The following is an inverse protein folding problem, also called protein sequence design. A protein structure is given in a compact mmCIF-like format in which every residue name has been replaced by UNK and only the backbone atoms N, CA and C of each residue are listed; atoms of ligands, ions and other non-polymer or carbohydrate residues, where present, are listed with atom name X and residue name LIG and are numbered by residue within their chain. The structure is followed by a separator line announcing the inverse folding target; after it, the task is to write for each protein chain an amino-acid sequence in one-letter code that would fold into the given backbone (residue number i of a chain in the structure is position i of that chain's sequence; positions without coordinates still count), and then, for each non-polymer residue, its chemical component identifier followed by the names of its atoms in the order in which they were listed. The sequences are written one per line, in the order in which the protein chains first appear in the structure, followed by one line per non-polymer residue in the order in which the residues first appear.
data_IF_688423474768
#
_entry.id   IF_688423474768
#
_cell.length_a   1.000
_cell.length_b   1.000
_cell.length_c   1.000
_cell.angle_alpha   90.00
_cell.angle_beta   90.00
_cell.angle_gamma   90.00
#
_symmetry.space_group_name_H-M   'P 1'
#
loop_
_entity.id
_entity.type
_entity.pdbx_description
1 polymer ?
#
# COMPACT_ATOMS: atom_id res chain seq x y z
N UNK A 1 1.82 -22.62 30.97
CA UNK A 1 3.05 -22.53 30.13
C UNK A 1 3.68 -21.87 29.29
N UNK A 2 4.37 -20.68 29.84
CA UNK A 2 4.78 -19.44 28.72
C UNK A 2 5.36 -20.19 27.91
N UNK A 3 4.75 -19.78 26.13
CA UNK A 3 5.95 -20.46 25.04
C UNK A 3 6.30 -19.17 24.89
N UNK A 4 7.60 -19.56 24.65
CA UNK A 4 9.23 -19.17 24.54
C UNK A 4 8.87 -17.97 23.09
N UNK A 5 8.53 -16.90 22.89
CA UNK A 5 8.50 -16.08 21.86
C UNK A 5 9.58 -16.95 21.26
N UNK A 6 9.63 -17.03 19.61
CA UNK A 6 10.61 -17.65 18.82
C UNK A 6 11.34 -16.54 18.44
N UNK A 7 12.57 -16.20 18.63
CA UNK A 7 13.77 -15.66 17.69
C UNK A 7 14.31 -15.73 16.73
N UNK A 8 15.13 -14.88 15.62
CA UNK A 8 15.80 -15.38 14.58
C UNK A 8 17.46 -14.60 15.01
N UNK A 9 18.21 -15.80 15.52
CA UNK A 9 19.75 -16.04 15.72
C UNK A 9 20.39 -14.82 15.05
N UNK A 10 20.81 -13.83 15.61
CA UNK A 10 21.61 -12.47 15.01
C UNK A 10 22.60 -12.20 15.45
N UNK A 11 22.89 -11.81 16.52
CA UNK A 11 23.90 -11.62 17.94
C UNK A 11 24.69 -12.63 18.16
N UNK A 12 26.17 -12.35 17.64
CA UNK A 12 27.08 -13.24 18.06
C UNK A 12 27.13 -14.96 17.15
N UNK A 13 26.10 -14.70 16.38
CA UNK A 13 26.56 -15.70 15.24
C UNK A 13 26.95 -15.38 13.63
N UNK A 14 27.06 -16.44 13.15
CA UNK A 14 27.68 -16.10 11.56
C UNK A 14 26.32 -15.58 11.01
N UNK A 15 26.48 -14.89 9.66
CA UNK A 15 25.38 -14.59 8.48
C UNK A 15 25.20 -15.97 8.05
N UNK A 16 25.34 -17.40 7.85
CA UNK A 16 24.86 -18.40 7.57
C UNK A 16 23.53 -18.93 8.61
N UNK A 17 23.97 -18.60 9.77
CA UNK A 17 23.24 -19.04 10.85
C UNK A 17 21.59 -18.15 10.73
N UNK A 18 21.86 -17.17 10.79
CA UNK A 18 21.15 -15.66 10.26
C UNK A 18 20.02 -16.30 9.02
N UNK A 19 20.61 -16.67 7.77
CA UNK A 19 20.11 -17.17 6.74
C UNK A 19 19.69 -18.07 6.90
N UNK A 20 19.80 -19.09 7.40
CA UNK A 20 19.10 -20.89 7.52
C UNK A 20 18.16 -20.22 8.43
N UNK A 21 17.77 -19.37 9.80
CA UNK A 21 16.57 -19.14 10.11
C UNK A 21 15.65 -18.21 9.82
N UNK A 22 16.13 -17.23 9.30
CA UNK A 22 15.21 -16.68 8.28
C UNK A 22 14.49 -17.51 6.89
N UNK A 23 15.37 -18.13 5.96
CA UNK A 23 14.51 -19.16 4.97
C UNK A 23 13.76 -19.83 6.15
N UNK A 24 14.07 -20.53 7.02
CA UNK A 24 12.53 -21.40 7.96
C UNK A 24 11.59 -20.45 7.72
N UNK A 25 11.84 -19.22 7.67
CA UNK A 25 10.28 -18.07 8.21
C UNK A 25 9.61 -17.79 6.77
N UNK A 26 10.62 -17.84 5.79
CA UNK A 26 10.50 -17.51 4.31
C UNK A 26 10.69 -16.02 4.25
N UNK A 27 11.52 -14.81 5.03
CA UNK A 27 11.58 -13.62 4.94
C UNK A 27 12.56 -13.73 3.91
N UNK A 28 12.46 -12.55 3.24
CA UNK A 28 13.46 -12.20 2.31
C UNK A 28 14.67 -11.24 2.42
N UNK A 29 14.14 -10.24 3.21
CA UNK A 29 15.22 -9.33 4.19
C UNK A 29 16.87 -9.77 3.60
N UNK A 30 17.78 -9.04 3.65
CA UNK A 30 19.17 -9.39 3.99
C UNK A 30 19.46 -9.44 5.24
N UNK A 31 20.20 -10.71 5.72
CA UNK A 31 20.39 -11.30 6.72
C UNK A 31 21.49 -9.90 7.55
N UNK A 32 22.17 -9.10 7.05
CA UNK A 32 22.71 -8.05 7.55
C UNK A 32 21.99 -6.67 7.56
N UNK A 33 20.91 -6.77 7.41
CA UNK A 33 19.60 -5.80 7.78
C UNK A 33 19.32 -6.07 8.65
N UNK A 34 18.86 -7.31 8.97
CA UNK A 34 18.36 -8.12 10.27
C UNK A 34 19.17 -8.06 11.50
N UNK A 35 20.79 -8.06 10.80
CA UNK A 35 21.74 -8.28 12.42
C UNK A 35 21.50 -7.14 12.50
N UNK A 36 21.59 -5.99 12.05
CA UNK A 36 21.80 -4.78 12.14
C UNK A 36 20.90 -4.08 12.80
N UNK A 37 19.56 -4.06 12.71
CA UNK A 37 18.73 -4.08 13.92
C UNK A 37 18.55 -4.71 14.95
N UNK A 38 18.93 -5.94 14.72
CA UNK A 38 19.09 -7.03 16.41
C UNK A 38 20.72 -6.53 17.07
N UNK A 39 21.65 -5.90 16.59
CA UNK A 39 22.76 -4.86 17.37
C UNK A 39 21.97 -3.69 17.88
N UNK A 40 20.84 -2.87 16.79
CA UNK A 40 20.93 -1.38 17.68
C UNK A 40 19.74 -1.93 18.35
N UNK A 41 19.11 -2.39 18.93
CA UNK A 41 18.56 -3.11 19.72
C UNK A 41 18.48 -4.08 20.86
N UNK A 42 19.93 -4.54 20.81
CA UNK A 42 21.06 -5.08 21.75
C UNK A 42 20.07 -6.15 21.66
N UNK A 43 19.23 -6.97 21.36
CA UNK A 43 18.94 -8.48 21.69
C UNK A 43 18.46 -8.95 20.04
N UNK A 44 18.14 -10.27 19.74
CA UNK A 44 17.95 -11.12 18.45
C UNK A 44 16.60 -10.62 19.00
N UNK A 45 16.11 -10.64 17.26
CA UNK A 45 14.84 -9.74 17.23
C UNK A 45 13.91 -11.10 16.65
N UNK A 46 12.18 -11.06 17.65
CA UNK A 46 11.38 -12.02 17.42
C UNK A 46 11.08 -12.07 15.96
N UNK A 47 10.33 -13.57 15.57
CA UNK A 47 9.92 -14.02 14.27
C UNK A 47 8.73 -12.46 13.72
N UNK A 48 8.28 -11.81 14.49
CA UNK A 48 7.23 -11.32 14.26
C UNK A 48 7.75 -9.70 14.06
N UNK A 49 8.67 -9.35 14.66
CA UNK A 49 9.71 -8.09 14.38
C UNK A 49 10.26 -8.31 13.22
N UNK A 50 10.96 -9.28 12.78
CA UNK A 50 12.01 -9.69 11.63
C UNK A 50 10.75 -9.72 10.43
N UNK A 51 9.66 -10.16 10.77
CA UNK A 51 8.51 -9.91 9.24
C UNK A 51 8.24 -7.96 9.17
N UNK A 52 8.06 -7.76 10.39
CA UNK A 52 7.82 -6.21 10.04
C UNK A 52 8.98 -5.73 9.73
N UNK A 53 10.22 -5.61 9.77
CA UNK A 53 11.95 -5.48 8.87
C UNK A 53 11.50 -5.98 8.06
N UNK A 54 11.38 -7.43 7.35
CA UNK A 54 11.29 -7.69 6.29
C UNK A 54 10.71 -6.79 4.93
N UNK A 55 9.74 -6.13 5.59
CA UNK A 55 8.21 -5.67 4.85
C UNK A 55 8.91 -4.06 4.81
N UNK A 56 9.39 -3.53 5.76
CA UNK A 56 9.59 -2.04 6.30
C UNK A 56 11.16 -1.93 5.40
N UNK A 57 11.30 -2.05 5.25
CA UNK A 57 13.14 -2.61 4.48
C UNK A 57 13.30 -3.22 3.27
N UNK A 58 11.96 -3.46 2.44
CA UNK A 58 11.85 -3.93 1.18
C UNK A 58 11.32 -3.06 0.52
N UNK A 59 12.27 -2.58 -0.73
CA UNK A 59 12.29 -1.53 -1.96
C UNK A 59 11.07 -0.86 -2.05
N UNK A 60 9.87 -1.65 -2.16
CA UNK A 60 8.85 -1.40 -2.26
C UNK A 60 8.15 -0.39 -0.99
N UNK A 61 8.76 -0.53 -0.06
CA UNK A 61 7.85 0.55 1.10
C UNK A 61 8.80 0.96 1.29
N UNK A 62 10.48 1.12 1.17
CA UNK A 62 11.50 1.89 1.60
C UNK A 62 12.04 2.84 1.00
N UNK A 63 11.96 2.68 -0.47
CA UNK A 63 12.69 3.37 -1.59
C UNK A 63 14.19 3.16 -1.23
N UNK A 64 14.75 2.51 -0.99
CA UNK A 64 16.09 2.31 -0.43
C UNK A 64 16.92 2.91 -1.55
N UNK A 65 16.61 2.06 -2.73
CA UNK A 65 17.66 2.25 -4.25
C UNK A 65 17.26 3.88 -4.35
N UNK A 66 16.19 4.36 -4.20
CA UNK A 66 15.66 5.48 -5.11
C UNK A 66 15.35 6.63 -3.59
N UNK A 67 15.43 6.89 -3.05
CA UNK A 67 14.75 7.56 -2.39
C UNK A 67 15.71 8.64 -2.14
N UNK A 68 17.07 8.64 -1.89
CA UNK A 68 18.43 9.81 -1.93
C UNK A 68 18.30 10.34 -3.56
N UNK A 69 18.05 9.58 -4.84
CA UNK A 69 17.60 10.66 -6.31
C UNK A 69 16.01 11.30 -6.14
N UNK A 70 15.08 10.82 -5.46
CA UNK A 70 13.91 11.28 -5.35
C UNK A 70 14.36 12.95 -4.54
N UNK A 71 14.64 12.61 -3.64
CA UNK A 71 14.44 13.35 -2.64
C UNK A 71 16.15 15.22 -3.60
N UNK A 72 16.65 14.57 -4.45
CA UNK A 72 17.81 15.23 -4.85
C UNK A 72 17.00 15.90 -5.75
N UNK A 73 15.73 15.75 -6.58
CA UNK A 73 15.48 16.01 -8.08
C UNK A 73 14.23 16.31 -8.09
N UNK A 74 13.63 16.98 -6.50
CA UNK A 74 12.07 16.91 -6.97
C UNK A 74 12.44 18.60 -6.69
N UNK A 75 11.74 18.88 -7.37
CA UNK A 75 11.55 20.63 -7.14
C UNK A 75 10.88 21.05 -5.69
N UNK A 76 11.25 22.39 -4.97
CA UNK A 76 10.37 23.31 -3.89
C UNK A 76 8.92 22.57 -4.79
N UNK A 77 7.94 22.65 -3.25
CA UNK A 77 6.38 22.53 -3.69
C UNK A 77 6.14 24.00 -4.41
N UNK A 78 5.20 24.03 -5.06
CA UNK A 78 4.57 25.05 -5.61
C UNK A 78 3.47 25.51 -4.62
N UNK A 79 3.51 27.15 -4.77
CA UNK A 79 2.26 27.42 -3.93
C UNK A 79 0.87 27.06 -3.72
N UNK A 80 0.39 26.06 -4.75
CA UNK A 80 -0.83 25.67 -4.84
C UNK A 80 -0.75 24.23 -4.56
N UNK A 81 0.42 23.53 -4.03
CA UNK A 81 0.55 22.35 -3.46
C UNK A 81 0.10 22.38 -1.57
N UNK A 82 -1.08 21.75 -1.62
CA UNK A 82 -1.36 21.95 -0.11
C UNK A 82 -0.38 20.85 0.69
N UNK A 83 -0.38 19.59 0.10
CA UNK A 83 -0.20 18.74 0.38
C UNK A 83 1.31 18.26 -0.23
N UNK A 84 1.97 17.46 -0.26
CA UNK A 84 3.28 17.18 -0.91
C UNK A 84 3.59 15.27 -0.64
N UNK A 85 5.03 15.19 -0.89
CA UNK A 85 5.61 13.79 -0.27
C UNK A 85 5.38 13.57 1.13
N UNK A 86 5.45 12.40 1.42
CA UNK A 86 4.87 12.30 3.21
C UNK A 86 3.83 11.71 3.58
N UNK A 87 2.58 11.88 2.59
CA UNK A 87 0.99 11.56 2.78
C UNK A 87 1.01 10.10 1.79
N UNK A 88 -0.61 9.88 2.37
CA UNK A 88 -0.53 8.91 0.75
C UNK A 88 -1.08 9.41 -0.77
N UNK A 89 -1.59 10.46 -0.41
CA UNK A 89 -1.72 11.00 -1.61
C UNK A 89 -1.42 12.74 -1.68
N UNK A 90 -1.01 13.67 -3.02
CA UNK A 90 -0.73 14.98 -3.24
C UNK A 90 -2.01 15.56 -3.08
N UNK A 91 -1.74 16.81 -2.73
CA UNK A 91 -3.31 17.49 -2.52
C UNK A 91 -2.79 18.99 -2.59
N UNK A 92 -3.61 19.04 -3.96
CA UNK A 92 -3.43 20.33 -4.88
C UNK A 92 -4.90 21.33 -4.38
N UNK A 93 -4.69 22.88 -4.16
CA UNK A 93 -5.61 23.76 -4.06
C UNK A 93 -6.18 23.69 -5.47
N UNK A 94 -7.35 23.80 -5.47
CA UNK A 94 -7.99 24.03 -6.76
C UNK A 94 -8.93 25.66 -6.87
N UNK A 95 -8.88 26.04 -5.92
CA UNK A 95 -9.53 27.40 -5.29
C UNK A 95 -10.87 27.85 -4.75
N UNK A 96 -11.68 28.59 -5.00
CA UNK A 96 -13.10 28.75 -3.83
C UNK A 96 -14.01 28.56 -5.25
N UNK A 97 -15.06 28.18 -4.67
CA UNK A 97 -16.07 27.74 -5.24
C UNK A 97 -17.64 27.59 -4.03
N UNK A 98 -18.40 28.85 -4.56
CA UNK A 98 -19.47 28.66 -3.49
C UNK A 98 -19.39 29.15 -1.88
N UNK A 99 -18.33 29.75 -2.08
CA UNK A 99 -17.65 30.47 -0.63
C UNK A 99 -17.03 29.31 -0.08
N UNK A 100 -16.48 28.18 -0.48
CA UNK A 100 -16.32 26.83 -0.35
C UNK A 100 -14.67 26.84 -0.80
N UNK A 101 -13.69 26.54 0.02
CA UNK A 101 -12.37 26.19 -0.70
C UNK A 101 -12.15 24.54 -1.07
N UNK A 102 -11.71 24.44 -2.38
CA UNK A 102 -11.38 22.99 -2.98
C UNK A 102 -10.03 22.53 -3.40
N UNK A 103 -9.96 21.08 -3.34
CA UNK A 103 -8.65 20.36 -3.28
C UNK A 103 -8.75 19.28 -4.14
N UNK A 104 -8.16 19.37 -5.31
CA UNK A 104 -7.93 18.30 -5.64
C UNK A 104 -6.89 17.38 -5.36
N UNK A 105 -7.50 15.79 -4.89
CA UNK A 105 -6.53 14.70 -4.45
C UNK A 105 -6.17 13.91 -5.64
N UNK A 106 -4.69 14.06 -5.69
CA UNK A 106 -4.05 12.62 -6.58
C UNK A 106 -3.13 11.58 -5.60
N UNK A 107 -3.57 10.76 -6.36
CA UNK A 107 -2.90 9.67 -5.98
C UNK A 107 -2.28 8.81 -7.44
N UNK A 108 -1.19 7.99 -7.43
CA UNK A 108 -0.50 7.14 -8.49
C UNK A 108 0.07 5.99 -8.18
N UNK A 109 0.25 5.28 -8.40
CA UNK A 109 0.62 3.31 -8.28
C UNK A 109 0.81 3.17 -9.54
N UNK A 110 1.90 1.80 -9.20
CA UNK A 110 1.81 1.07 -10.72
C UNK A 110 1.33 -0.52 -9.71
N UNK A 111 0.83 -1.96 -10.63
CA UNK A 111 0.48 -3.36 -9.82
C UNK A 111 0.85 -4.11 -10.95
N UNK A 112 1.93 -4.23 -11.15
CA UNK A 112 2.67 -4.99 -12.61
C UNK A 112 2.97 -6.24 -11.92
N UNK A 113 3.96 -7.14 -11.03
CA UNK A 113 4.00 -8.47 -11.02
C UNK A 113 2.91 -8.97 -10.41
N UNK A 114 2.24 -8.80 -9.69
CA UNK A 114 0.29 -9.16 -9.21
C UNK A 114 -0.30 -9.38 -10.45
N UNK A 115 -0.56 -8.25 -11.58
CA UNK A 115 -1.21 -8.36 -12.80
C UNK A 115 -0.36 -9.02 -14.05
N UNK A 116 0.64 -9.26 -13.97
CA UNK A 116 1.31 -10.52 -14.97
C UNK A 116 1.22 -11.79 -14.37
N UNK A 117 1.13 -11.98 -13.02
CA UNK A 117 0.51 -13.57 -12.73
C UNK A 117 -0.78 -13.66 -12.84
N UNK A 118 -1.60 -13.08 -12.70
CA UNK A 118 -3.48 -12.99 -11.95
C UNK A 118 -3.78 -11.44 -12.21
N UNK A 119 -3.51 -11.37 -14.06
CA UNK A 119 -3.93 -10.22 -14.61
C UNK A 119 -5.82 -9.59 -13.79
N UNK A 120 -6.66 -10.10 -13.87
CA UNK A 120 -7.64 -9.82 -13.31
C UNK A 120 -7.33 -9.36 -11.69
N UNK A 121 -7.15 -10.35 -10.82
CA UNK A 121 -7.15 -9.88 -9.54
C UNK A 121 -5.95 -8.62 -9.42
N UNK A 122 -5.06 -8.99 -9.72
CA UNK A 122 -3.40 -8.01 -10.10
C UNK A 122 -4.04 -6.27 -9.64
N UNK A 123 -4.95 -6.16 -11.58
CA UNK A 123 -5.40 -5.44 -12.02
C UNK A 123 -6.54 -4.51 -10.99
N UNK A 124 -7.30 -5.67 -10.60
CA UNK A 124 -8.70 -4.88 -9.90
C UNK A 124 -8.06 -4.71 -8.33
N UNK A 125 -6.94 -5.57 -7.83
CA UNK A 125 -6.29 -4.60 -7.12
C UNK A 125 -5.39 -3.28 -6.97
N UNK A 126 -5.11 -3.17 -7.70
CA UNK A 126 -4.64 -2.06 -8.29
C UNK A 126 -5.85 -0.70 -8.32
N UNK A 127 -6.87 -0.84 -8.85
CA UNK A 127 -7.56 0.37 -8.82
C UNK A 127 -8.12 0.12 -6.90
N UNK A 128 -8.01 -1.19 -6.54
CA UNK A 128 -8.48 -0.93 -4.78
C UNK A 128 -7.60 -0.35 -3.88
N UNK A 129 -6.34 -0.39 -4.06
CA UNK A 129 -4.86 0.15 -3.64
C UNK A 129 -5.12 1.76 -3.62
N UNK A 130 -5.08 1.96 -5.13
CA UNK A 130 -5.04 3.69 -5.37
C UNK A 130 -6.18 5.03 -4.81
N UNK A 131 -7.69 3.99 -5.04
CA UNK A 131 -8.24 4.71 -4.54
C UNK A 131 -8.76 4.95 -2.51
N UNK A 132 -7.75 3.85 -2.39
CA UNK A 132 -7.90 3.68 -0.71
C UNK A 132 -7.21 4.74 -0.09
N UNK A 133 -5.91 5.07 -0.76
CA UNK A 133 -4.98 6.41 -0.33
C UNK A 133 -6.00 7.28 -0.62
N UNK A 134 -6.70 7.82 -1.96
CA UNK A 134 -7.73 9.20 -1.87
C UNK A 134 -8.89 9.51 -0.82
N UNK A 135 -9.28 8.06 -0.64
CA UNK A 135 -9.88 7.88 0.47
C UNK A 135 -9.66 8.10 2.23
N UNK A 136 -8.13 7.73 2.40
CA UNK A 136 -7.69 8.66 3.42
C UNK A 136 -7.17 9.61 3.67
N UNK A 137 -7.43 10.26 2.28
CA UNK A 137 -7.18 12.05 2.26
C UNK A 137 -8.39 12.80 2.72
N UNK A 138 -9.22 11.96 3.00
CA UNK A 138 -11.58 12.76 2.95
C UNK A 138 -11.28 12.75 1.75
N UNK A 139 -11.09 12.45 0.66
CA UNK A 139 -11.82 13.19 -0.77
C UNK A 139 -12.30 12.21 -0.89
N UNK A 140 -13.12 12.27 -1.88
CA UNK A 140 -14.24 11.54 -2.90
C UNK A 140 -13.95 11.22 -4.07
N UNK A 141 -13.39 10.29 -4.37
CA UNK A 141 -12.92 9.79 -5.91
C UNK A 141 -14.04 9.82 -7.29
N UNK A 142 -13.54 10.49 -7.73
CA UNK A 142 -14.11 11.07 -8.57
C UNK A 142 -13.81 10.59 -10.47
N UNK A 143 -12.90 10.20 -10.16
CA UNK A 143 -11.93 8.97 -11.58
C UNK A 143 -11.00 8.07 -11.41
N UNK A 144 -10.82 7.59 -12.05
CA UNK A 144 -9.01 7.09 -12.42
C UNK A 144 -8.72 6.94 -13.85
N UNK A 145 -7.55 6.97 -14.09
CA UNK A 145 -7.01 7.14 -15.14
C UNK A 145 -5.99 5.65 -15.16
N UNK A 146 -5.28 5.04 -16.74
CA UNK A 146 -5.03 4.04 -16.60
C UNK A 146 -3.27 4.24 -17.70
N UNK A 147 -2.43 3.81 -17.21
CA UNK A 147 -1.17 3.83 -18.28
C UNK A 147 -0.82 2.44 -18.26
N UNK A 148 -1.15 1.41 -19.05
CA UNK A 148 -0.80 0.49 -19.60
C UNK A 148 0.33 -0.16 -20.76
N UNK A 149 0.66 -0.91 -20.25
CA UNK A 149 1.76 -1.50 -20.77
C UNK A 149 2.14 -3.18 -21.52
N UNK A 150 2.23 -3.82 -22.07
CA UNK A 150 2.12 -4.70 -22.40
C UNK A 150 2.52 -5.67 -23.65
N UNK A 151 3.60 -6.68 -23.72
CA UNK A 151 4.42 -7.41 -24.58
C UNK A 151 3.67 -7.16 -26.09
N UNK A 152 4.46 -7.29 -26.98
CA UNK A 152 4.22 -7.83 -28.77
C UNK A 152 3.39 -8.75 -28.53
N UNK A 153 2.03 -8.05 -29.69
CA UNK A 153 1.13 -8.76 -29.61
C UNK A 153 1.69 -10.16 -30.72
N UNK A 154 2.42 -9.40 -31.76
CA UNK A 154 3.17 -10.31 -32.90
C UNK A 154 4.48 -10.84 -32.43
N UNK A 155 4.37 -11.28 -31.19
CA UNK A 155 6.26 -11.07 -31.03
C UNK A 155 5.65 -12.73 -30.32
N UNK A 156 6.73 -13.60 -30.28
CA UNK A 156 6.82 -14.98 -29.88
C UNK A 156 6.16 -15.32 -28.47
N UNK A 157 5.27 -14.24 -27.79
CA UNK A 157 4.61 -13.89 -26.01
C UNK A 157 3.05 -13.83 -26.49
N UNK A 158 2.64 -13.16 -27.87
CA UNK A 158 1.95 -12.35 -28.22
C UNK A 158 0.52 -13.20 -27.67
N UNK A 159 0.12 -14.13 -27.35
CA UNK A 159 -0.60 -14.86 -26.98
C UNK A 159 -0.89 -14.44 -25.60
N UNK A 160 0.11 -14.73 -24.68
CA UNK A 160 0.27 -14.09 -23.27
C UNK A 160 0.15 -12.73 -22.65
N UNK A 161 0.20 -11.91 -24.19
CA UNK A 161 0.41 -10.88 -24.22
C UNK A 161 -1.11 -10.25 -23.88
N UNK A 162 -1.94 -10.95 -24.83
CA UNK A 162 -3.34 -10.52 -25.19
C UNK A 162 -4.27 -11.17 -23.68
N UNK A 163 -3.88 -12.38 -23.41
CA UNK A 163 -4.75 -13.24 -22.18
C UNK A 163 -4.17 -11.67 -21.05
N UNK A 164 -2.90 -11.65 -20.53
CA UNK A 164 -2.82 -10.25 -19.62
C UNK A 164 -3.61 -9.30 -19.88
N UNK A 165 -3.44 -8.59 -21.26
CA UNK A 165 -4.01 -7.46 -21.73
C UNK A 165 -5.59 -7.40 -21.21
N UNK A 166 -6.18 -8.49 -21.70
CA UNK A 166 -8.09 -8.39 -21.65
C UNK A 166 -7.98 -8.92 -20.02
N UNK A 167 -7.14 -9.67 -19.16
CA UNK A 167 -7.49 -9.73 -18.00
C UNK A 167 -7.02 -8.50 -16.97
N UNK A 168 -6.31 -7.87 -17.05
CA UNK A 168 -5.63 -6.63 -16.41
C UNK A 168 -7.26 -5.70 -16.97
N UNK A 169 -7.60 -5.39 -18.06
CA UNK A 169 -8.55 -4.62 -18.67
C UNK A 169 -9.91 -5.30 -17.58
N UNK A 170 -10.32 -5.88 -17.71
CA UNK A 170 -11.25 -6.77 -16.84
C UNK A 170 -11.17 -6.41 -15.41
N UNK A 171 -9.73 -6.78 -15.15
CA UNK A 171 -10.05 -6.16 -13.41
C UNK A 171 -10.01 -4.63 -13.07
N UNK A 172 -9.81 -4.24 -13.78
CA UNK A 172 -10.21 -2.59 -14.06
C UNK A 172 -11.32 -2.24 -14.03
N UNK A 173 -12.18 -2.98 -15.01
CA UNK A 173 -13.70 -2.95 -15.50
C UNK A 173 -14.67 -3.16 -14.27
N UNK A 174 -14.08 -4.20 -13.88
CA UNK A 174 -14.92 -5.37 -12.51
C UNK A 174 -14.81 -4.16 -11.79
N UNK A 175 -13.58 -3.53 -10.69
CA UNK A 175 -13.72 -3.10 -9.58
C UNK A 175 -14.23 -1.63 -9.61
N UNK A 176 -13.87 -0.82 -11.16
CA UNK A 176 -14.24 0.31 -11.40
C UNK A 176 -15.78 0.32 -10.47
N UNK A 177 -16.62 0.13 -11.26
CA UNK A 177 -17.85 -0.25 -12.14
C UNK A 177 -18.55 -0.59 -10.68
N UNK A 178 -18.26 -1.65 -9.95
CA UNK A 178 -18.81 -1.82 -8.59
C UNK A 178 -18.52 -0.81 -7.74
N UNK A 179 -17.43 0.07 -7.79
CA UNK A 179 -17.55 1.26 -7.04
C UNK A 179 -18.16 2.79 -7.37
N UNK A 180 -18.69 2.53 -8.64
CA UNK A 180 -19.22 3.28 -9.19
C UNK A 180 -17.91 4.73 -9.85
N UNK A 181 -16.77 4.31 -9.94
CA UNK A 181 -15.81 5.05 -10.38
C UNK A 181 -15.88 5.39 -11.90
N UNK A 182 -15.65 6.05 -12.44
CA UNK A 182 -15.64 6.25 -13.75
C UNK A 182 -13.74 6.39 -14.02
N UNK A 183 -13.44 5.38 -15.25
CA UNK A 183 -12.28 5.70 -16.03
C UNK A 183 -12.62 6.92 -17.31
N UNK A 184 -11.68 7.69 -17.32
CA UNK A 184 -11.36 8.80 -17.56
C UNK A 184 -10.63 8.97 -18.73
N UNK A 185 -9.73 7.54 -18.81
CA UNK A 185 -9.03 7.71 -19.76
C UNK A 185 -7.86 7.12 -19.51
N UNK A 186 -6.75 7.44 -20.49
CA UNK A 186 -5.48 6.75 -19.97
C UNK A 186 -4.30 6.67 -21.48
N UNK A 187 -3.46 5.61 -21.65
CA UNK A 187 -2.53 5.43 -23.00
C UNK A 187 -2.22 3.90 -22.80
N UNK A 188 -1.96 3.22 -24.37
CA UNK A 188 -2.40 2.05 -23.70
C UNK A 188 -0.81 1.98 -25.34
N UNK A 189 -0.18 0.82 -24.51
CA UNK A 189 1.03 0.75 -25.55
C UNK A 189 1.48 -0.88 -25.64
N UNK A 190 2.45 -1.42 -26.93
CA UNK A 190 2.42 -3.02 -27.00
C UNK A 190 3.97 -3.12 -27.42
N UNK A 191 4.74 -3.52 -26.30
CA UNK A 191 6.20 -3.36 -26.63
C UNK A 191 7.07 -4.41 -26.23
N UNK A 192 7.72 -5.56 -26.81
CA UNK A 192 8.84 -6.37 -26.73
C UNK A 192 9.16 -6.62 -25.41
N UNK A 193 9.41 -5.42 -25.19
CA UNK A 193 10.04 -5.01 -23.77
C UNK A 193 9.33 -5.62 -22.26
N UNK A 194 7.92 -5.34 -22.51
CA UNK A 194 6.92 -5.99 -21.27
C UNK A 194 6.45 -7.54 -21.35
N UNK A 195 6.92 -8.00 -22.44
CA UNK A 195 7.11 -9.43 -22.70
C UNK A 195 6.79 -9.95 -21.36
N UNK A 196 7.67 -10.09 -20.56
CA UNK A 196 7.90 -11.03 -19.14
C UNK A 196 7.18 -10.10 -18.07
N UNK A 197 6.95 -9.17 -18.03
CA UNK A 197 6.33 -8.23 -17.06
C UNK A 197 5.76 -6.90 -17.56
N UNK A 198 4.27 -6.90 -17.44
CA UNK A 198 3.66 -5.93 -17.82
C UNK A 198 3.54 -4.59 -16.96
N UNK A 199 3.19 -3.84 -17.17
CA UNK A 199 2.99 -2.71 -16.68
C UNK A 199 1.52 -1.81 -16.30
N UNK A 200 1.01 -1.78 -15.18
CA UNK A 200 -0.03 -1.36 -15.12
C UNK A 200 -0.10 -0.12 -13.80
N UNK A 201 -0.15 0.58 -14.90
CA UNK A 201 -0.30 2.17 -13.59
C UNK A 201 -1.43 2.23 -13.79
N UNK A 202 -2.45 3.08 -12.27
CA UNK A 202 -3.43 4.01 -12.00
C UNK A 202 -3.26 5.26 -11.39
N UNK A 203 -3.91 6.07 -12.16
CA UNK A 203 -3.87 7.50 -10.87
C UNK A 203 -5.50 7.13 -10.82
N UNK A 204 -5.45 7.54 -9.51
CA UNK A 204 -7.18 8.16 -8.82
C UNK A 204 -7.02 9.80 -8.77
N UNK A 205 -8.53 10.24 -9.18
CA UNK A 205 -8.53 12.20 -8.71
C UNK A 205 -9.47 11.46 -7.93
N UNK A 206 -9.94 12.38 -6.43
CA UNK A 206 -10.54 12.71 -6.06
C UNK A 206 -10.89 14.34 -5.31
N UNK A 207 -11.42 14.69 -5.35
CA UNK A 207 -11.95 16.08 -4.55
C UNK A 207 -12.37 16.25 -3.10
N UNK A 208 -12.05 17.21 -2.27
CA UNK A 208 -12.35 17.47 -1.08
C UNK A 208 -12.47 18.99 -0.92
N UNK A 209 -13.30 19.33 0.14
CA UNK A 209 -13.38 20.99 0.37
C UNK A 209 -11.98 20.50 1.41
N UNK A 210 -11.34 21.87 1.57
CA UNK A 210 -9.85 21.98 2.27
C UNK A 210 -9.94 21.66 4.15
N UNK A 211 -10.78 22.06 4.24
CA UNK A 211 -11.21 21.74 5.59
C UNK A 211 -11.63 20.19 5.99
N UNK A 212 -11.91 19.44 5.36
CA UNK A 212 -12.20 18.12 5.16
C UNK A 212 -10.64 17.12 5.52
N UNK A 213 -9.77 17.22 4.54
CA UNK A 213 -8.57 16.74 4.32
C UNK A 213 -8.24 16.23 5.58
N UNK A 214 -8.19 15.08 5.81
CA UNK A 214 -7.35 13.78 6.22
C UNK A 214 -5.64 13.92 6.46
N UNK A 215 -5.41 13.33 7.27
CA UNK A 215 -3.64 13.27 7.16
C UNK A 215 -3.48 11.54 7.63
N UNK A 216 -2.78 11.10 7.57
CA UNK A 216 -2.09 9.67 7.37
C UNK A 216 -1.14 9.75 8.78
N UNK A 217 -1.94 10.16 10.06
CA UNK A 217 -1.08 10.68 11.26
C UNK A 217 -1.74 10.58 12.43
N UNK A 218 -1.14 10.11 13.66
CA UNK A 218 -1.82 10.64 14.71
C UNK A 218 -2.06 12.35 15.00
N UNK A 219 -3.06 13.00 15.04
CA UNK A 219 -3.32 14.60 15.55
C UNK A 219 -2.26 14.43 16.99
N UNK A 220 -1.71 16.00 17.19
CA UNK A 220 -1.13 16.26 18.20
C UNK A 220 -2.44 16.44 19.38
N UNK A 221 -3.75 16.35 19.32
CA UNK A 221 -4.62 16.21 20.44
C UNK A 221 -4.47 14.93 21.15
N UNK A 222 -4.00 14.11 20.53
CA UNK A 222 -3.50 12.69 21.48
C UNK A 222 -2.69 12.78 22.79
N UNK A 223 -1.99 13.79 22.73
CA UNK A 223 -1.15 14.38 23.94
C UNK A 223 -2.30 14.61 24.71
N UNK A 224 -3.13 14.99 24.61
CA UNK A 224 -3.98 15.37 25.51
C UNK A 224 -5.39 14.81 26.18
N UNK A 225 -5.71 14.29 25.03
CA UNK A 225 -7.07 12.81 25.63
C UNK A 225 -6.45 11.67 24.65
N UNK A 226 -7.10 10.40 25.44
CA UNK A 226 -6.41 9.18 24.98
C UNK A 226 -7.24 8.74 23.42
N UNK A 227 -5.92 8.29 22.81
CA UNK A 227 -6.37 7.77 21.57
C UNK A 227 -6.39 6.47 21.21
N UNK A 228 -7.37 5.71 20.83
CA UNK A 228 -7.40 4.31 20.07
C UNK A 228 -7.40 3.95 19.14
N UNK A 229 -6.65 3.30 18.24
CA UNK A 229 -6.53 2.60 17.04
C UNK A 229 -7.46 1.51 16.87
N UNK A 230 -7.78 1.76 15.65
CA UNK A 230 -9.34 1.16 15.23
C UNK A 230 -9.09 0.77 13.83
N UNK A 231 -9.28 -0.70 13.39
CA UNK A 231 -9.00 -1.90 12.19
C UNK A 231 -10.79 -1.70 11.81
N UNK A 232 -10.73 -1.00 10.54
CA UNK A 232 -11.42 -1.56 9.63
C UNK A 232 -12.14 -2.11 8.31
N UNK A 233 -12.44 -3.10 8.61
CA UNK A 233 -12.77 -3.39 6.94
C UNK A 233 -13.09 -5.08 7.23
N UNK A 234 -12.39 -6.08 5.71
CA UNK A 234 -12.19 -7.75 5.88
C UNK A 234 -11.13 -7.96 6.74
N UNK A 235 -12.06 -9.39 7.19
CA UNK A 235 -10.67 -10.15 8.71
C UNK A 235 -9.65 -10.30 7.54
N UNK A 236 -8.26 -10.33 8.39
CA UNK A 236 -6.95 -10.75 7.93
C UNK A 236 -7.37 -12.37 7.29
N UNK A 237 -7.38 -12.17 6.11
CA UNK A 237 -6.90 -13.65 5.53
C UNK A 237 -5.35 -14.49 5.09
N UNK A 238 -5.49 -15.36 4.78
CA UNK A 238 -4.34 -16.01 4.23
C UNK A 238 -3.46 -15.21 2.38
N UNK A 239 -3.99 -14.27 1.67
CA UNK A 239 -3.94 -13.48 0.77
C UNK A 239 -3.16 -12.20 1.13
N UNK A 240 -2.24 -11.89 0.09
CA UNK A 240 -1.14 -10.76 0.27
C UNK A 240 -0.40 -10.67 1.26
N UNK A 241 -0.03 -12.17 1.69
CA UNK A 241 1.14 -12.12 2.55
C UNK A 241 2.33 -12.48 1.48
N UNK A 242 3.36 -11.02 1.73
CA UNK A 242 4.86 -11.00 1.56
C UNK A 242 4.59 -10.54 0.33
N UNK A 243 3.15 -9.65 -0.18
CA UNK A 243 3.00 -9.18 -1.60
C UNK A 243 4.37 -8.18 -1.72
N UNK A 244 4.56 -6.76 -0.77
CA UNK A 244 5.53 -6.05 -1.03
C UNK A 244 7.10 -6.48 -0.88
N UNK A 245 7.73 -7.60 -0.64
CA UNK A 245 8.50 -8.44 -0.53
C UNK A 245 8.65 -8.97 -2.16
N UNK A 246 7.37 -9.14 -2.66
CA UNK A 246 7.37 -10.51 -3.83
C UNK A 246 7.19 -8.89 -4.85
N UNK A 247 6.85 -7.88 -4.98
CA UNK A 247 6.84 -6.75 -5.20
C UNK A 247 8.26 -6.20 -5.81
N UNK A 248 9.32 -6.04 -5.17
CA UNK A 248 10.76 -6.02 -4.69
C UNK A 248 11.59 -6.69 -5.33
N UNK A 249 11.52 -7.95 -6.22
CA UNK A 249 12.07 -9.13 -6.72
C UNK A 249 12.02 -8.93 -8.09
N UNK A 250 13.02 -9.62 -9.35
CA UNK A 250 12.90 -10.12 -10.38
C UNK A 250 11.67 -11.04 -10.59
N UNK A 251 10.76 -10.97 -11.41
CA UNK A 251 10.36 -11.93 -11.49
C UNK A 251 10.84 -12.93 -12.32
N UNK A 252 10.87 -14.58 -11.50
CA UNK A 252 11.46 -15.67 -12.26
C UNK A 252 9.83 -16.63 -12.67
N UNK A 253 9.73 -17.03 -13.87
CA UNK A 253 8.98 -18.39 -14.58
C UNK A 253 8.87 -19.34 -13.02
N UNK A 254 10.30 -19.92 -12.79
CA UNK A 254 10.18 -20.70 -11.94
C UNK A 254 9.42 -20.74 -10.54
N UNK A 255 9.16 -19.47 -10.50
CA UNK A 255 8.44 -18.94 -9.03
C UNK A 255 7.44 -18.41 -9.16
N UNK A 256 6.73 -18.55 -9.93
CA UNK A 256 5.44 -18.02 -10.41
C UNK A 256 4.98 -18.67 -9.62
N UNK A 257 4.34 -19.94 -10.04
CA UNK A 257 3.33 -20.95 -8.91
C UNK A 257 3.50 -20.35 -6.93
N UNK A 258 5.13 -20.79 -6.64
CA UNK A 258 4.72 -20.17 -5.28
C UNK A 258 4.52 -18.43 -4.40
N UNK A 259 4.48 -17.69 -5.48
CA UNK A 259 3.90 -16.25 -5.39
C UNK A 259 2.87 -16.63 -5.50
N UNK A 260 1.90 -16.69 -6.23
CA UNK A 260 0.55 -17.08 -6.31
C UNK A 260 -0.32 -16.19 -5.38
N UNK A 261 -0.31 -16.84 -3.60
CA UNK A 261 -0.16 -16.37 -2.51
C UNK A 261 0.14 -15.14 -2.02
N UNK A 262 0.96 -14.41 -2.79
CA UNK A 262 1.33 -12.95 -2.55
C UNK A 262 0.45 -12.09 -2.92
N UNK A 263 -0.51 -12.35 -4.02
CA UNK A 263 -1.24 -11.48 -4.55
C UNK A 263 -2.67 -11.96 -3.72
N UNK A 264 -3.06 -10.67 -4.17
CA UNK A 264 -4.08 -9.86 -2.52
C UNK A 264 -5.71 -10.15 -3.47
N UNK A 265 -6.76 -10.87 -2.76
CA UNK A 265 -8.28 -10.97 -3.56
C UNK A 265 -8.84 -9.84 -2.91
N UNK A 266 -9.46 -9.19 -4.37
CA UNK A 266 -10.55 -7.94 -3.76
C UNK A 266 -11.73 -8.09 -3.96
N UNK A 267 -12.60 -6.95 -3.47
CA UNK A 267 -14.15 -6.99 -3.05
C UNK A 267 -14.48 -6.10 -3.33
N UNK A 268 -14.75 -5.67 -4.63
CA UNK A 268 -15.32 -4.18 -4.94
C UNK A 268 -16.38 -3.99 -4.25
N UNK A 269 -17.75 -4.78 -4.01
CA UNK A 269 -18.93 -4.87 -3.25
C UNK A 269 -18.41 -4.04 -1.67
N UNK A 270 -17.30 -4.97 -1.22
CA UNK A 270 -17.38 -4.50 0.49
C UNK A 270 -16.68 -3.44 0.58
N UNK A 271 -15.84 -2.91 -0.56
CA UNK A 271 -15.32 -1.49 -0.63
C UNK A 271 -16.22 -0.49 -0.95
N UNK A 272 -16.96 -0.72 -1.38
CA UNK A 272 -18.23 -0.01 -2.06
C UNK A 272 -18.98 0.62 -0.58
N UNK A 273 -19.56 -0.67 0.60
CA UNK A 273 -20.22 0.01 1.81
C UNK A 273 -19.08 0.37 2.39
N UNK A 274 -17.53 0.13 2.80
CA UNK A 274 -16.66 0.80 3.60
C UNK A 274 -16.61 2.29 3.06
N UNK A 275 -16.74 2.39 1.73
CA UNK A 275 -16.70 3.65 1.58
C UNK A 275 -17.45 4.94 1.79
N UNK A 276 -19.07 4.14 1.79
CA UNK A 276 -20.01 4.88 2.27
C UNK A 276 -20.09 5.28 3.70
N UNK A 277 -19.65 4.21 4.26
CA UNK A 277 -19.60 4.13 6.01
C UNK A 277 -18.25 5.02 6.48
N UNK A 278 -17.26 5.03 5.37
CA UNK A 278 -16.28 5.92 5.87
C UNK A 278 -16.74 7.38 5.51
N UNK A 279 -17.07 7.83 4.59
CA UNK A 279 -17.70 8.93 4.29
C UNK A 279 -19.03 9.41 5.74
N UNK A 280 -19.84 8.74 5.99
CA UNK A 280 -20.33 8.70 7.50
C UNK A 280 -19.55 9.19 8.63
N UNK A 281 -18.21 8.70 8.70
CA UNK A 281 -17.95 9.14 9.50
C UNK A 281 -17.04 10.21 9.28
N UNK A 282 -16.88 10.48 8.32
CA UNK A 282 -16.02 11.64 8.05
C UNK A 282 -17.08 13.18 7.79
N UNK A 283 -18.59 12.86 8.21
CA UNK A 283 -19.22 13.84 8.85
C UNK A 283 -19.41 13.85 9.99
N UNK A 284 -19.66 12.71 11.04
CA UNK A 284 -19.67 12.57 12.70
C UNK A 284 -18.21 13.77 12.81
N UNK A 285 -17.18 12.60 12.54
CA UNK A 285 -15.54 13.96 12.70
C UNK A 285 -16.09 15.26 12.47
N UNK A 286 -16.13 15.20 11.22
CA UNK A 286 -16.65 16.93 11.42
C UNK A 286 -17.70 17.63 12.09
N UNK A 287 -18.62 17.19 12.19
CA UNK A 287 -19.59 17.68 13.10
C UNK A 287 -19.42 18.13 14.72
N UNK A 288 -18.27 16.70 15.06
CA UNK A 288 -17.43 16.72 16.18
C UNK A 288 -16.39 17.46 16.71
N UNK A 289 -16.06 18.24 15.44
CA UNK A 289 -14.65 18.66 15.33
C UNK A 289 -13.55 18.12 15.61
N UNK A 290 -13.23 16.40 15.61
CA UNK A 290 -12.62 15.24 16.21
C UNK A 290 -11.44 15.11 15.08
N UNK A 291 -10.16 15.80 15.81
CA UNK A 291 -8.64 15.46 15.20
C UNK A 291 -8.68 14.13 14.80
N UNK A 292 -8.59 13.32 13.97
CA UNK A 292 -8.81 12.05 13.55
C UNK A 292 -6.91 12.19 12.49
N UNK A 293 -6.42 10.63 12.70
CA UNK A 293 -5.44 9.91 11.66
C UNK A 293 -6.44 9.02 11.29
N UNK A 294 -6.49 8.91 9.38
CA UNK A 294 -6.03 7.90 8.79
C UNK A 294 -5.80 7.14 7.90
N UNK A 295 -5.74 5.98 7.56
CA UNK A 295 -5.03 5.27 6.46
C UNK A 295 -4.87 4.28 5.90
N UNK A 296 -4.87 3.69 4.92
CA UNK A 296 -5.15 2.90 4.07
C UNK A 296 -4.32 1.45 4.76
N UNK A 297 -4.50 -0.04 4.58
CA UNK A 297 -3.99 -0.98 4.92
C UNK A 297 -3.47 -1.78 3.08
N UNK A 298 -2.57 -0.97 2.78
CA UNK A 298 -1.69 -1.88 1.52
C UNK A 298 -0.60 -2.49 1.67
N UNK A 299 0.63 -2.13 1.41
CA UNK A 299 2.23 -2.89 1.79
C UNK A 299 2.24 -2.93 2.91
N UNK A 300 2.90 -4.18 3.60
CA UNK A 300 3.12 -4.25 4.76
C UNK A 300 1.91 -4.43 5.88
N UNK A 301 0.51 -4.25 5.39
CA UNK A 301 -0.46 -4.42 6.01
C UNK A 301 -0.54 -4.06 7.46
N UNK A 302 -1.25 -4.18 8.45
CA UNK A 302 -1.59 -3.38 9.86
C UNK A 302 -0.36 -2.99 9.95
N UNK A 303 0.90 -4.01 10.41
CA UNK A 303 1.98 -3.21 10.61
C UNK A 303 2.53 -2.19 10.31
N UNK A 304 2.65 -2.44 8.97
CA UNK A 304 3.12 -1.26 8.27
C UNK A 304 2.00 0.41 8.41
N UNK A 305 1.41 -0.45 8.11
CA UNK A 305 -0.11 0.99 8.32
C UNK A 305 -0.31 1.51 9.54
N UNK A 306 0.10 0.71 10.72
CA UNK A 306 -0.36 1.24 11.98
C UNK A 306 0.96 2.11 12.93
N UNK A 307 2.15 1.40 12.39
CA UNK A 307 3.67 1.58 12.74
C UNK A 307 3.62 3.08 11.87
N UNK A 308 3.64 3.35 10.85
CA UNK A 308 3.53 5.14 10.14
C UNK A 308 2.40 5.20 10.49
N UNK A 309 1.64 5.60 10.84
CA UNK A 309 0.15 6.50 11.27
C UNK A 309 0.75 6.65 12.75
N UNK A 310 1.43 6.06 13.51
CA UNK A 310 1.97 6.73 15.03
C UNK A 310 3.25 7.28 14.64
N UNK A 311 4.07 6.91 13.94
CA UNK A 311 5.70 7.19 13.50
C UNK A 311 5.09 8.84 13.39
N UNK A 312 4.62 9.06 12.24
CA UNK A 312 4.04 10.44 11.40
C UNK A 312 4.10 11.05 12.76
N UNK A 313 2.84 10.80 13.37
CA UNK A 313 2.12 11.93 14.71
C UNK A 313 3.37 12.20 15.87
N UNK A 314 4.56 11.38 15.79
CA UNK A 314 5.58 11.30 16.91
C UNK A 314 5.18 10.48 18.03
N UNK A 315 4.43 9.55 17.87
CA UNK A 315 3.47 8.90 19.40
C UNK A 315 4.09 7.09 18.78
N UNK A 316 4.31 6.61 19.89
CA UNK A 316 4.21 5.11 20.33
C UNK A 316 2.51 4.41 19.82
N UNK A 317 2.53 3.02 19.80
CA UNK A 317 1.43 2.30 20.25
C UNK A 317 1.36 0.70 20.67
N UNK A 318 0.46 0.85 21.36
CA UNK A 318 0.08 -0.60 21.89
C UNK A 318 -0.75 -1.60 21.17
N UNK A 319 -0.19 -2.43 20.59
CA UNK A 319 -1.61 -3.23 19.88
C UNK A 319 -2.24 -4.85 20.34
N UNK A 320 -3.16 -4.85 20.57
CA UNK A 320 -3.26 -6.30 21.04
C UNK A 320 -3.79 -6.92 19.51
N UNK A 321 -3.14 -7.78 19.55
CA UNK A 321 -3.21 -9.37 17.94
C UNK A 321 -4.59 -9.71 18.26
N UNK A 322 -5.05 -9.93 19.49
CA UNK A 322 -6.36 -10.98 19.44
C UNK A 322 -7.48 -10.36 19.38
N UNK A 323 -7.52 -8.62 19.13
CA UNK A 323 -8.62 -8.21 19.16
C UNK A 323 -9.19 -7.78 17.23
N UNK A 324 -7.98 -8.13 16.58
CA UNK A 324 -7.99 -8.07 15.17
C UNK A 324 -9.19 -9.04 14.43
N UNK A 325 -9.92 -8.05 13.51
CA UNK A 325 -10.71 -9.58 12.56
C UNK A 325 -9.92 -10.56 11.74
N UNK A 326 -10.31 -11.93 12.01
CA UNK A 326 -9.21 -12.86 11.62
C UNK A 326 -10.39 -13.70 11.13
N UNK A 327 -9.85 -14.33 9.56
CA UNK A 327 -10.68 -15.16 8.91
C UNK A 327 -10.52 -16.44 9.01
N UNK A 328 -9.15 -16.60 9.67
CA UNK A 328 -9.12 -18.27 10.39
C UNK A 328 -8.25 -18.02 11.40
N UNK A 329 -8.67 -18.83 12.56
CA UNK A 329 -7.68 -18.83 13.77
C UNK A 329 -6.64 -19.39 13.80
N UNK A 330 -6.02 -19.87 12.45
CA UNK A 330 -4.54 -20.78 12.35
C UNK A 330 -3.55 -19.74 11.70
N UNK A 331 -3.97 -18.21 11.31
CA UNK A 331 -3.15 -17.59 10.84
C UNK A 331 -2.24 -17.10 12.27
N UNK A 332 -0.84 -17.28 11.73
CA UNK A 332 0.32 -17.13 12.15
C UNK A 332 0.17 -15.42 12.66
N UNK A 333 0.57 -14.96 14.12
CA UNK A 333 0.74 -13.60 14.34
C UNK A 333 1.64 -12.51 13.55
N UNK A 334 2.79 -13.06 13.37
CA UNK A 334 3.21 -12.31 12.13
C UNK A 334 2.92 -12.32 10.89
N UNK A 335 1.76 -12.91 10.16
CA UNK A 335 1.12 -12.67 9.11
C UNK A 335 -0.19 -11.89 9.41
N UNK A 336 -0.65 -12.12 10.86
CA UNK A 336 -1.59 -11.06 11.08
C UNK A 336 -1.06 -9.51 10.59
N UNK A 337 0.51 -9.64 11.57
CA UNK A 337 0.58 -8.23 11.21
C UNK A 337 0.81 -7.76 9.57
N UNK A 338 1.74 -8.53 8.60
CA UNK A 338 2.40 -8.28 7.65
C UNK A 338 1.32 -8.61 6.30
N UNK A 339 0.13 -9.45 6.39
CA UNK A 339 -1.14 -9.90 5.68
C UNK A 339 -1.44 -8.09 4.77
N UNK A 340 -1.50 -8.64 3.71
CA UNK A 340 -1.92 -7.60 2.86
C UNK A 340 -3.27 -7.33 2.30
N UNK A 341 -4.05 -8.16 2.94
CA UNK A 341 -5.75 -8.37 2.92
C UNK A 341 -6.17 -7.27 2.08
N UNK A 342 -7.35 -6.96 1.15
CA UNK A 342 -7.44 -6.34 0.60
C UNK A 342 -8.43 -5.58 1.53
N UNK A 343 -9.26 -4.15 1.43
CA UNK A 343 -10.54 -4.15 2.11
C UNK A 343 -10.32 -3.21 3.19
N UNK A 344 -8.97 -2.86 3.88
CA UNK A 344 -9.31 -2.10 5.16
C UNK A 344 -8.39 -0.63 5.23
N UNK A 345 -8.54 -0.39 6.49
CA UNK A 345 -8.45 0.76 6.78
C UNK A 345 -8.16 0.90 8.20
N UNK A 346 -7.49 1.73 8.88
CA UNK A 346 -6.99 2.48 10.24
C UNK A 346 -7.15 3.38 10.58
N UNK A 347 -7.74 3.61 11.89
CA UNK A 347 -8.06 4.80 12.15
C UNK A 347 -7.48 4.84 13.93
N UNK A 348 -6.81 6.12 13.95
CA UNK A 348 -6.43 6.81 15.35
C UNK A 348 -7.22 8.00 15.41
N UNK A 349 -8.30 7.91 16.65
CA UNK A 349 -9.29 8.60 17.15
C UNK A 349 -9.27 8.47 18.51
N UNK A 350 -9.74 9.67 18.61
CA UNK A 350 -10.44 10.14 20.69
C UNK A 350 -10.99 8.62 20.65
N UNK A 351 -10.64 8.40 21.96
CA UNK A 351 -11.58 7.22 22.40
C UNK A 351 -12.60 7.12 22.78
N UNK A 352 -13.55 8.85 22.99
CA UNK A 352 -14.61 9.22 23.43
C UNK A 352 -15.92 9.09 22.23
N UNK A 353 -15.37 8.88 20.42
CA UNK A 353 -16.05 9.10 19.66
C UNK A 353 -16.09 7.35 19.29
N UNK A 354 -15.14 6.69 19.68
CA UNK A 354 -14.49 5.26 18.85
C UNK A 354 -15.92 4.82 19.05
N UNK A 355 -17.46 4.50 20.11
CA UNK A 355 -18.25 3.77 19.76
C UNK A 355 -19.55 4.40 18.80
N UNK A 356 -19.15 5.54 19.00
CA UNK A 356 -20.12 6.30 17.61
C UNK A 356 -19.49 5.47 16.05
N UNK A 357 -18.14 5.90 16.04
CA UNK A 357 -17.52 5.60 14.63
C UNK A 357 -18.02 3.55 14.84
N UNK A 358 -17.60 3.16 15.48
CA UNK A 358 -18.20 1.39 15.80
C UNK A 358 -19.48 0.80 15.29
N UNK A 359 -20.31 1.78 15.82
CA UNK A 359 -21.81 1.81 15.36
C UNK A 359 -22.20 1.96 13.59
N UNK A 360 -21.42 2.87 12.83
CA UNK A 360 -21.81 3.42 12.02
C UNK A 360 -21.61 2.32 10.89
N UNK A 361 -20.32 1.45 10.95
CA UNK A 361 -19.76 0.50 10.14
C UNK A 361 -20.12 -0.60 10.72
N UNK A 362 -20.14 -1.06 11.96
CA UNK A 362 -21.17 -2.31 12.43
C UNK A 362 -22.56 -2.73 12.13
N UNK A 363 -23.46 -1.95 12.46
CA UNK A 363 -24.40 -1.49 12.73
C UNK A 363 -25.32 -0.65 12.00
N UNK A 364 -24.80 0.46 11.27
CA UNK A 364 -25.63 1.06 10.27
C UNK A 364 -25.76 0.45 9.03
N UNK A 365 -23.84 0.78 8.52
CA UNK A 365 -23.99 -0.39 7.17
C UNK A 365 -23.50 -1.62 7.22
N UNK A 366 -24.01 -2.36 8.77
CA UNK A 366 -23.70 -3.50 9.08
C UNK A 366 -22.46 -4.84 8.37
N UNK A 367 -21.70 -4.09 8.29
CA UNK A 367 -20.56 -4.88 7.53
C UNK A 367 -20.07 -6.65 7.75
N UNK A 368 -20.60 -6.41 9.07
CA UNK A 368 -20.55 -8.25 9.42
C UNK A 368 -21.75 -9.42 8.71
N UNK A 369 -23.08 -8.35 7.79
CA UNK A 369 -23.41 -8.87 7.22
C UNK A 369 -23.02 -8.76 5.67
N UNK A 370 -22.50 -7.90 5.54
CA UNK A 370 -22.33 -7.85 3.65
C UNK A 370 -21.14 -8.93 4.00
N UNK A 371 -19.99 -8.94 4.68
CA UNK A 371 -19.03 -9.84 4.44
C UNK A 371 -18.56 -10.65 5.81
N UNK A 372 -18.39 -11.90 5.94
CA UNK A 372 -18.25 -12.68 7.34
C UNK A 372 -17.18 -12.40 7.63
N UNK A 373 -17.33 -11.88 9.20
CA UNK A 373 -15.90 -11.27 9.90
C UNK A 373 -15.59 -10.08 9.82
N UNK A 374 -15.63 -9.38 8.71
CA UNK A 374 -15.44 -7.50 8.20
C UNK A 374 -16.49 -7.01 9.56
N UNK A 375 -15.43 -6.04 9.98
CA UNK A 375 -16.15 -5.31 11.13
C UNK A 375 -14.85 -4.02 11.34
N UNK A 376 -15.48 -3.03 11.95
CA UNK A 376 -14.91 -2.44 12.84
C UNK A 376 -14.42 -2.66 14.31
N UNK A 377 -13.15 -2.82 14.56
CA UNK A 377 -12.85 -3.65 15.62
C UNK A 377 -11.57 -2.35 16.58
N UNK A 378 -11.46 -2.18 18.29
CA UNK A 378 -10.85 -1.41 18.72
C UNK A 378 -9.57 -2.67 18.95
N UNK A 379 -8.35 -1.84 18.28
CA UNK A 379 -6.86 -3.05 18.35
C UNK A 379 -5.72 -2.99 19.12
N UNK A 380 -6.03 -1.26 19.75
CA UNK A 380 -4.80 -0.90 20.24
C UNK A 380 -5.09 0.78 20.46
N UNK A 381 -4.09 1.13 20.87
CA UNK A 381 -4.61 2.67 22.10
C UNK A 381 -2.90 3.19 21.37
N UNK A 382 -2.83 4.53 21.31
CA UNK A 382 -1.66 5.41 21.13
C UNK A 382 -1.24 5.59 22.22
N UNK A 383 0.33 5.88 22.44
CA UNK A 383 0.86 5.37 23.54
C UNK A 383 2.20 6.81 23.82
N UNK A 384 2.55 7.76 24.56
CA UNK A 384 3.37 8.99 24.38
C UNK A 384 4.82 8.37 24.43
N UNK A 385 5.15 7.00 24.80
CA UNK A 385 6.48 6.45 24.23
C UNK A 385 6.32 5.93 22.23
N UNK A 386 7.63 6.87 21.89
CA UNK A 386 7.90 6.10 21.00
C UNK A 386 8.44 4.31 20.20
N UNK A 387 7.73 3.84 20.91
CA UNK A 387 7.52 2.29 20.83
C UNK A 387 6.63 1.26 20.29
N UNK A 388 7.00 0.51 19.33
CA UNK A 388 5.47 0.09 18.68
C UNK A 388 5.47 -1.44 19.16
N UNK A 389 4.38 -1.64 20.33
CA UNK A 389 4.20 -2.87 20.89
C UNK A 389 3.65 -3.83 20.43
N UNK A 390 3.40 -4.86 20.14
CA UNK A 390 2.48 -5.73 20.47
C UNK A 390 2.14 -7.14 20.99
N UNK A 391 0.84 -7.42 21.58
CA UNK A 391 0.60 -8.29 22.30
C UNK A 391 -0.10 -9.27 22.18
N UNK A 392 0.23 -10.81 22.35
CA UNK A 392 -0.50 -11.64 22.07
C UNK A 392 -0.54 -12.71 23.55
N UNK A 393 -1.78 -12.89 23.83
CA UNK A 393 -1.82 -13.90 25.19
C UNK A 393 -1.24 -13.25 26.37
N UNK A 394 -1.38 -12.21 26.72
CA UNK A 394 -0.21 -10.80 27.41
C UNK A 394 0.96 -11.20 27.11
N UNK A 395 1.77 -11.61 26.57
CA UNK A 395 2.98 -11.80 25.79
C UNK A 395 2.90 -10.51 25.34
N UNK A 396 4.15 -10.10 25.67
CA UNK A 396 4.62 -8.64 24.10
C UNK A 396 5.91 -9.83 23.33
N UNK A 397 5.27 -9.83 21.86
CA UNK A 397 5.63 -10.40 20.28
C UNK A 397 6.78 -9.52 19.82
N UNK A 398 6.13 -7.96 19.80
CA UNK A 398 6.68 -7.63 19.06
C UNK A 398 7.29 -6.14 19.77
N UNK A 399 8.67 -5.61 19.94
CA UNK A 399 8.84 -3.86 21.22
C UNK A 399 10.11 -3.44 20.45
N UNK A 400 9.51 -2.73 19.56
CA UNK A 400 10.58 -1.58 18.38
C UNK A 400 10.62 -0.36 18.55
N UNK A 401 11.43 0.82 18.53
CA UNK A 401 11.25 1.84 18.97
C UNK A 401 10.55 2.14 17.44
N UNK A 402 10.01 2.93 17.18
CA UNK A 402 9.29 2.88 15.55
C UNK A 402 10.05 4.00 14.60
N UNK A 403 11.59 4.70 15.27
CA UNK A 403 12.58 5.24 14.24
C UNK A 403 13.00 4.14 13.46
N UNK A 404 13.30 2.51 14.33
CA UNK A 404 13.56 1.67 13.37
C UNK A 404 13.07 1.07 12.08
N UNK A 405 11.79 1.49 12.52
CA UNK A 405 10.77 1.07 11.40
C UNK A 405 10.65 1.92 10.03
N UNK A 406 11.00 3.30 10.43
CA UNK A 406 10.87 4.47 9.33
C UNK A 406 12.59 4.97 8.51
N UNK A 407 13.44 4.57 9.57
CA UNK A 407 14.72 4.49 9.19
C UNK A 407 15.21 3.24 8.62
N UNK A 408 15.09 3.21 6.76
CA UNK A 408 15.24 2.16 6.42
C UNK A 408 17.33 2.57 5.38
N UNK A 409 17.70 1.13 5.44
CA UNK A 409 19.43 1.44 4.81
C UNK A 409 18.87 1.90 3.47
N UNK A 410 19.74 3.31 3.12
CA UNK A 410 19.69 3.89 2.06
C UNK A 410 20.97 2.60 1.31
N UNK A 411 20.49 2.32 -0.03
CA UNK A 411 21.66 2.06 -1.25
C UNK A 411 22.46 3.27 -1.76
N UNK A 412 23.47 2.88 -1.98
CA UNK A 412 24.45 3.60 -2.95
C UNK A 412 24.42 2.39 -3.79
N UNK A 413 24.10 3.05 -5.40
CA UNK A 413 24.03 1.79 -6.60
C UNK A 413 25.14 2.89 -7.45
N UNK A 414 26.11 2.21 -7.70
CA UNK A 414 27.34 2.62 -8.35
C UNK A 414 26.60 2.93 -9.71
N UNK A 415 26.50 4.39 -10.41
CA UNK A 415 26.18 4.44 -11.90
C UNK A 415 27.26 4.53 -12.91
N UNK A 416 27.17 3.92 -13.67
CA UNK A 416 28.04 3.67 -14.93
C UNK A 416 27.42 4.67 -16.36
N UNK A 417 28.34 5.69 -16.32
CA UNK A 417 27.88 6.66 -17.41
C UNK A 417 28.03 6.01 -18.41
N UNK A 418 26.88 5.87 -19.08
CA UNK A 418 26.59 5.38 -20.92
C UNK A 418 26.84 6.15 -21.75
N UNK A 419 27.75 5.96 -22.35
CA UNK A 419 27.85 7.64 -23.79
C UNK A 419 26.30 6.98 -24.57
N UNK A 420 25.15 8.11 -24.52
CA UNK A 420 24.55 8.00 -25.66
C UNK A 420 25.48 8.63 -27.14
N UNK A 421 25.25 7.61 -28.14
CA UNK A 421 25.39 7.84 -29.02
C UNK A 421 24.18 8.90 -29.66
N UNK A 422 24.27 9.84 -29.76
CA UNK A 422 23.23 11.04 -29.83
C UNK A 422 23.63 10.54 -31.96
N UNK A 423 22.71 9.80 -32.15
CA UNK A 423 22.16 9.55 -33.64
C UNK A 423 21.54 10.55 -34.45
N UNK A 424 21.97 11.73 -34.93
CA UNK A 424 21.60 12.90 -35.76
C UNK A 424 20.98 12.07 -36.94
N UNK A 425 20.15 11.67 -36.63
CA UNK A 425 19.08 11.15 -37.92
C UNK A 425 18.48 12.01 -39.10
N UNK A 426 18.76 12.65 -39.31
CA UNK A 426 17.66 13.86 -40.35
C UNK A 426 16.32 12.19 -40.46
N UNK A 427 15.56 13.03 -39.90
CA UNK A 427 13.81 12.70 -40.12
C UNK A 427 13.50 12.73 -42.03
N UNK A 428 13.41 11.56 -42.33
CA UNK A 428 12.84 11.69 -43.89
C UNK A 428 11.64 11.76 -43.61
N UNK A 429 10.99 12.91 -44.85
CA UNK A 429 9.42 12.84 -44.92
C UNK A 429 9.54 11.17 -45.59
N UNK A 430 8.27 11.04 -45.27
CA UNK A 430 7.80 9.75 -45.92
C UNK A 430 7.29 9.47 -47.71
N UNK A 431 8.22 8.97 -48.38
CA UNK A 431 7.88 9.00 -49.99
C UNK A 431 6.73 9.08 -50.12
N UNK A 432 5.59 8.22 -49.64
CA UNK A 432 3.66 8.10 -49.57
C UNK A 432 3.25 8.60 -48.00
N UNK A 433 2.80 9.59 -47.87
CA UNK A 433 2.24 9.54 -46.76
C UNK A 433 0.64 9.15 -46.42
N UNK A 434 0.06 8.35 -47.48
CA UNK A 434 -1.41 7.97 -47.18
C UNK A 434 -0.51 6.58 -46.76
N UNK A 435 0.10 5.68 -47.28
CA UNK A 435 0.61 4.54 -46.61
C UNK A 435 1.64 5.07 -45.36
N UNK A 436 2.00 5.55 -45.31
CA UNK A 436 2.46 6.13 -43.61
C UNK A 436 1.46 6.21 -42.82
N UNK A 437 0.38 7.10 -42.83
CA UNK A 437 -0.73 7.24 -41.82
C UNK A 437 -1.74 6.14 -41.93
N UNK A 438 -1.37 4.86 -42.92
CA UNK A 438 -2.57 3.86 -42.58
C UNK A 438 -1.46 2.90 -41.51
N UNK A 439 -0.02 3.02 -41.71
CA UNK A 439 0.89 1.83 -41.10
C UNK A 439 0.62 2.25 -39.90
N UNK A 440 0.72 4.11 -39.70
CA UNK A 440 0.73 4.66 -38.21
C UNK A 440 -0.67 4.32 -37.21
N UNK A 441 -1.37 4.51 -38.38
CA UNK A 441 -2.94 4.54 -37.89
C UNK A 441 -3.29 2.87 -37.22
N UNK A 442 -3.23 1.87 -38.02
CA UNK A 442 -2.30 0.44 -37.43
C UNK A 442 -1.82 0.30 -36.40
N UNK A 443 -0.82 0.81 -36.38
CA UNK A 443 0.16 0.16 -35.31
C UNK A 443 -0.97 -0.05 -34.00
N UNK A 444 -0.70 -0.86 -33.10
CA UNK A 444 -1.28 -1.62 -32.05
C UNK A 444 -1.19 -0.22 -30.93
N UNK A 445 0.10 0.67 -30.89
CA UNK A 445 0.09 1.38 -29.78
C UNK A 445 -0.04 2.63 -30.48
#
# INVERSE_FOLDING_TARGET
MSRTVETIPSIGVGRERTLEAMRRHGLRAEPEEIRAVAERVGRDLTVAEAFLIDVAFSEHCSYKSSRKLLKRFLPPLAPHVLLGPGEDAGVIDVGEWNGERWALVVAHESHNHPSQLLPIEGAATGIGGIVRDVYCMGADVVGVLDGLRFGDLDGPSGDVARAVARGVVRGIWEYGNALGVPNLGGDLDFDSSYDDNCLVNVVALGVAPVRRILRSRVPEAAREEPYQIVLVGKPTDRSGLGGASFASQVLDSQSSEQNLGAVQIHDPFLKRVLVEATKAVWDLLEERGCPSGFKDLGAGGFGGASSELLAAGGFGGAIDIEEMPVADPSILPEHLLVGETQERFVWALPARIVPEVLAIYNETFDLPGVYPGARAAVVGRVTPEKRYRVIREGEVIVDLPLEILGETPQLERPIRPRAIATETGTLREPDDWAAFLERFLAHPS
#
